data_IF_188760146509
#
_entry.id   IF_188760146509
#
_cell.length_a   1.000
_cell.length_b   1.000
_cell.length_c   1.000
_cell.angle_alpha   90.00
_cell.angle_beta   90.00
_cell.angle_gamma   90.00
#
_symmetry.space_group_name_H-M   'P 1'
#
loop_
_entity.id
_entity.type
_entity.pdbx_description
1 polymer ?
#
# COMPACT_ATOMS: atom_id res chain seq x y z
N UNK A 1 4.75 22.37 1.37
CA UNK A 1 4.73 21.60 2.38
C UNK A 1 4.45 22.10 4.06
N UNK A 2 4.93 23.42 3.74
CA UNK A 2 4.46 24.25 5.23
C UNK A 2 3.02 23.45 5.57
N UNK A 3 2.05 24.49 4.60
CA UNK A 3 0.42 23.94 4.27
C UNK A 3 -0.03 22.63 4.67
N UNK A 4 1.25 21.50 4.40
CA UNK A 4 0.70 20.36 4.53
C UNK A 4 1.12 19.85 5.68
N UNK A 5 1.66 20.20 6.53
CA UNK A 5 2.16 20.06 8.18
C UNK A 5 1.46 20.82 8.48
N UNK A 6 0.37 21.96 8.71
CA UNK A 6 -0.35 22.56 9.25
C UNK A 6 -1.70 21.83 9.16
N UNK A 7 -1.83 21.03 7.98
CA UNK A 7 -3.28 20.49 7.33
C UNK A 7 -3.35 19.19 7.90
N UNK A 8 -2.32 18.73 9.27
CA UNK A 8 -1.92 17.06 9.14
C UNK A 8 -3.34 17.11 10.41
N UNK A 9 -3.44 17.86 11.79
CA UNK A 9 -3.84 17.44 12.99
C UNK A 9 -5.33 17.33 12.41
N UNK A 10 -6.11 18.60 11.45
CA UNK A 10 -7.25 18.30 11.17
C UNK A 10 -7.76 17.02 9.84
N UNK A 11 -6.90 17.04 9.05
CA UNK A 11 -6.98 15.52 8.61
C UNK A 11 -6.89 14.51 9.02
N UNK A 12 -5.86 13.85 10.30
CA UNK A 12 -6.01 12.84 11.05
C UNK A 12 -7.27 12.82 11.69
N UNK A 13 -8.32 14.25 12.39
CA UNK A 13 -9.08 13.66 13.09
C UNK A 13 -10.16 13.54 11.83
N UNK A 14 -10.59 13.99 10.47
CA UNK A 14 -11.43 14.08 9.70
C UNK A 14 -11.47 12.57 9.75
N UNK A 15 -10.27 11.77 9.31
CA UNK A 15 -9.76 10.04 8.85
C UNK A 15 -10.73 9.39 10.35
N UNK A 16 -10.18 10.17 11.26
CA UNK A 16 -10.78 9.26 11.99
C UNK A 16 -12.16 9.11 12.57
N UNK A 17 -13.00 10.20 12.02
CA UNK A 17 -14.24 10.45 11.82
C UNK A 17 -14.63 9.59 10.88
N UNK A 18 -14.45 9.43 9.42
CA UNK A 18 -14.59 8.83 8.31
C UNK A 18 -14.79 7.31 8.61
N UNK A 19 -13.37 7.04 9.29
CA UNK A 19 -12.88 5.62 9.22
C UNK A 19 -13.59 5.22 10.68
N UNK A 20 -14.74 4.80 10.88
CA UNK A 20 -15.77 4.65 12.12
C UNK A 20 -15.44 2.48 12.19
N UNK A 21 -15.54 2.22 13.07
CA UNK A 21 -15.75 0.63 13.07
C UNK A 21 -17.09 0.36 12.18
N UNK A 22 -17.49 0.91 11.45
CA UNK A 22 -18.53 0.19 10.50
C UNK A 22 -18.30 0.45 9.23
N UNK A 23 -17.35 1.34 8.94
CA UNK A 23 -16.68 1.74 7.67
C UNK A 23 -15.40 0.53 8.01
N UNK A 24 -15.04 -0.09 8.49
CA UNK A 24 -13.85 -0.84 8.54
C UNK A 24 -14.84 -1.91 8.66
N UNK A 25 -15.97 -2.44 9.40
CA UNK A 25 -16.34 -3.74 8.90
C UNK A 25 -16.65 -4.35 7.48
N UNK A 26 -17.56 -3.13 6.81
CA UNK A 26 -17.84 -2.72 5.62
C UNK A 26 -16.43 -2.57 4.65
N UNK A 27 -15.06 -1.75 5.23
CA UNK A 27 -14.18 -2.55 3.94
C UNK A 27 -13.50 -3.53 4.10
N UNK A 28 -13.81 -4.72 5.55
CA UNK A 28 -13.52 -5.81 5.63
C UNK A 28 -14.13 -6.80 4.59
N UNK A 29 -15.12 -6.55 4.93
CA UNK A 29 -16.07 -7.40 3.80
C UNK A 29 -15.81 -7.48 2.63
N UNK A 30 -15.70 -6.24 2.27
CA UNK A 30 -16.18 -5.70 0.59
C UNK A 30 -14.33 -6.26 0.23
N UNK A 31 -13.85 -5.78 0.82
CA UNK A 31 -11.95 -6.18 0.32
C UNK A 31 -11.29 -7.51 1.29
N UNK A 32 -12.12 -8.47 1.79
CA UNK A 32 -11.30 -9.24 2.28
C UNK A 32 -10.83 -10.49 1.55
N UNK A 33 -10.76 -10.74 0.58
CA UNK A 33 -10.50 -11.17 -0.32
C UNK A 33 -8.95 -11.31 -1.04
N UNK A 34 -8.66 -9.36 -1.09
CA UNK A 34 -6.90 -9.35 -1.45
C UNK A 34 -6.28 -9.38 -0.18
N UNK A 35 -6.80 -9.72 1.36
CA UNK A 35 -5.90 -9.71 2.53
C UNK A 35 -6.13 -11.48 2.54
N UNK A 36 -6.10 -12.32 1.47
CA UNK A 36 -5.96 -13.34 1.89
C UNK A 36 -4.88 -14.21 1.05
N UNK A 37 -3.45 -13.34 1.65
CA UNK A 37 -2.77 -14.02 0.89
C UNK A 37 -1.12 -14.30 1.91
N UNK A 38 -0.37 -14.82 1.23
CA UNK A 38 1.11 -15.45 2.40
C UNK A 38 1.92 -14.09 2.81
N UNK A 39 1.87 -13.27 1.95
CA UNK A 39 3.11 -12.14 1.97
C UNK A 39 2.26 -10.85 1.40
N UNK A 40 2.20 -9.69 1.97
CA UNK A 40 1.83 -8.05 1.33
C UNK A 40 3.98 -7.44 1.18
N UNK A 41 3.82 -6.74 0.10
CA UNK A 41 4.80 -6.22 -0.45
C UNK A 41 4.05 -4.92 -0.33
N UNK A 42 4.56 -4.08 0.21
CA UNK A 42 4.48 -2.21 0.15
C UNK A 42 5.32 -1.45 -0.86
N UNK A 43 4.55 -0.95 -1.78
CA UNK A 43 5.70 -0.40 -2.99
C UNK A 43 5.55 1.21 -2.49
N UNK A 44 6.60 2.30 -2.71
CA UNK A 44 6.73 3.13 -3.16
C UNK A 44 7.71 3.75 -3.69
N UNK A 45 7.42 5.34 -4.00
CA UNK A 45 8.78 6.35 -4.39
C UNK A 45 9.00 7.35 -3.74
N UNK A 46 10.27 7.52 -3.83
CA UNK A 46 10.18 9.00 -3.05
C UNK A 46 9.71 9.10 -1.15
N UNK A 47 8.83 9.91 -1.16
CA UNK A 47 8.67 10.49 0.45
C UNK A 47 7.25 9.08 0.57
N UNK A 48 6.38 8.29 -0.40
CA UNK A 48 5.44 7.33 -0.14
C UNK A 48 6.32 5.98 0.29
N UNK A 49 8.19 6.25 -0.04
CA UNK A 49 8.65 4.75 0.41
C UNK A 49 8.60 5.05 1.50
N UNK A 50 8.82 6.11 2.07
CA UNK A 50 9.30 6.31 3.98
C UNK A 50 7.89 5.70 4.79
N UNK A 51 6.65 6.14 3.89
CA UNK A 51 5.13 5.34 4.36
C UNK A 51 5.15 4.10 4.18
N UNK A 52 5.65 3.79 3.34
CA UNK A 52 5.62 1.98 3.03
C UNK A 52 6.31 1.51 4.04
N UNK A 53 7.77 2.54 4.56
CA UNK A 53 8.61 1.03 5.97
C UNK A 53 8.03 2.05 6.88
N UNK A 54 6.95 2.52 6.85
CA UNK A 54 6.33 2.71 8.85
C UNK A 54 4.90 1.95 8.03
N UNK A 55 4.46 1.62 7.28
CA UNK A 55 3.39 1.04 7.21
C UNK A 55 4.12 -0.71 7.44
N UNK A 56 5.32 -1.00 6.95
CA UNK A 56 5.70 -2.40 6.70
C UNK A 56 6.26 -2.77 8.72
N UNK A 57 6.19 -1.56 9.91
CA UNK A 57 6.83 -1.85 11.16
C UNK A 57 5.02 -2.09 11.57
N UNK A 58 4.36 -1.21 11.26
CA UNK A 58 2.82 -1.64 11.86
C UNK A 58 2.42 -2.66 11.73
N UNK A 59 1.99 -3.29 10.11
CA UNK A 59 1.57 -4.83 9.80
C UNK A 59 2.67 -6.16 10.56
N UNK A 60 4.08 -5.77 10.89
CA UNK A 60 4.77 -6.79 11.15
C UNK A 60 4.75 -6.53 12.27
N UNK A 61 4.34 -5.55 13.67
CA UNK A 61 3.67 -5.50 15.03
C UNK A 61 2.30 -5.85 15.38
N UNK A 62 1.36 -5.84 14.20
CA UNK A 62 -0.07 -6.44 14.63
C UNK A 62 -0.80 -7.33 13.79
N UNK A 63 0.28 -7.78 13.01
CA UNK A 63 -0.09 -8.94 12.12
C UNK A 63 0.59 -10.27 12.31
N UNK A 64 0.25 -11.56 11.57
CA UNK A 64 1.44 -12.47 11.34
C UNK A 64 1.50 -12.67 9.63
N UNK A 65 1.42 -11.64 8.90
CA UNK A 65 1.57 -11.87 7.80
C UNK A 65 2.77 -11.15 7.51
N UNK A 66 3.73 -12.19 6.64
CA UNK A 66 4.92 -11.82 6.38
C UNK A 66 4.98 -10.17 5.43
N UNK A 67 5.73 -9.00 6.03
CA UNK A 67 5.45 -7.98 5.15
C UNK A 67 6.47 -7.57 5.00
N UNK A 68 7.03 -6.66 3.40
CA UNK A 68 8.23 -6.08 3.19
C UNK A 68 7.93 -4.97 2.16
N UNK A 69 8.86 -4.78 2.37
CA UNK A 69 8.99 -2.98 1.55
C UNK A 69 9.89 -2.87 0.06
N UNK A 70 9.21 -2.10 -0.57
CA UNK A 70 10.38 -2.45 -2.15
C UNK A 70 10.02 -0.85 -2.65
N UNK A 71 11.09 -0.29 -3.22
CA UNK A 71 10.95 1.04 -4.03
C UNK A 71 10.55 0.55 -5.76
N UNK A 72 9.43 1.34 -5.87
CA UNK A 72 8.71 1.38 -7.07
C UNK A 72 9.99 0.84 -8.41
N UNK A 73 10.32 1.59 -8.73
CA UNK A 73 11.98 2.10 -9.30
C UNK A 73 12.43 0.55 -9.18
N UNK A 74 12.34 0.25 -8.33
CA UNK A 74 13.44 -1.72 -8.43
C UNK A 74 12.45 -2.70 -9.09
N UNK A 75 10.90 -2.53 -8.27
CA UNK A 75 10.07 -3.54 -8.08
C UNK A 75 10.48 -4.48 -10.04
N UNK A 76 10.56 -3.58 -10.76
CA UNK A 76 9.95 -4.38 -11.44
C UNK A 76 11.17 -4.74 -12.84
N UNK A 77 12.76 -5.08 -11.93
CA UNK A 77 13.39 -5.50 -12.04
C UNK A 77 13.69 -6.71 -11.26
N UNK A 78 13.54 -7.01 -10.26
CA UNK A 78 13.14 -8.21 -9.15
C UNK A 78 12.15 -9.52 -9.95
N UNK A 79 12.43 -10.39 -9.54
CA UNK A 79 11.97 -11.97 -9.94
C UNK A 79 11.35 -11.86 -8.79
N UNK A 80 9.86 -12.12 -9.19
CA UNK A 80 8.54 -12.48 -8.70
C UNK A 80 7.85 -13.66 -8.21
N UNK A 81 7.97 -14.67 -7.16
CA UNK A 81 7.46 -15.87 -6.92
C UNK A 81 6.00 -15.90 -7.37
N UNK A 82 5.55 -16.50 -8.48
CA UNK A 82 4.52 -16.79 -8.91
C UNK A 82 3.70 -17.80 -8.34
N UNK A 83 4.26 -18.60 -7.54
CA UNK A 83 3.68 -19.38 -6.92
C UNK A 83 3.20 -18.90 -5.38
N UNK A 84 3.64 -18.04 -4.99
CA UNK A 84 3.47 -17.25 -3.92
C UNK A 84 2.62 -16.30 -3.86
N UNK A 85 1.63 -17.00 -2.69
CA UNK A 85 -0.26 -15.24 -2.94
C UNK A 85 0.36 -14.13 -2.11
N UNK A 86 0.68 -13.15 -2.84
CA UNK A 86 1.17 -11.98 -2.66
C UNK A 86 0.27 -10.94 -3.25
N UNK A 87 0.39 -9.68 -1.86
CA UNK A 87 -0.63 -8.61 -2.19
C UNK A 87 0.35 -7.50 -2.31
N UNK A 88 0.47 -6.43 -3.57
CA UNK A 88 1.50 -5.13 -3.37
C UNK A 88 0.43 -4.18 -3.25
N UNK A 89 0.58 -3.36 -2.85
CA UNK A 89 0.28 -2.11 -2.25
C UNK A 89 0.83 -0.97 -2.66
N UNK A 90 0.52 -0.50 -3.36
CA UNK A 90 1.31 0.62 -3.98
C UNK A 90 0.59 2.15 -3.43
N UNK A 91 1.85 2.95 -2.81
CA UNK A 91 1.10 3.90 -1.96
C UNK A 91 1.79 4.98 -2.85
N UNK A 92 1.22 6.19 -3.58
CA UNK A 92 1.49 7.20 -4.55
C UNK A 92 0.55 8.86 -4.11
N UNK A 93 1.44 9.69 -3.81
CA UNK A 93 0.61 10.89 -3.31
C UNK A 93 -0.29 11.03 -4.68
N UNK A 94 0.06 10.91 -5.98
CA UNK A 94 -0.48 11.05 -7.19
C UNK A 94 -1.18 10.05 -8.06
N UNK A 95 -0.48 9.12 -7.79
CA UNK A 95 -0.93 7.89 -8.50
C UNK A 95 -0.71 7.85 -10.31
N UNK A 96 0.17 8.54 -10.46
CA UNK A 96 0.72 9.14 -11.42
C UNK A 96 2.19 8.70 -11.99
N UNK A 97 3.17 8.52 -10.92
CA UNK A 97 4.67 8.43 -11.00
C UNK A 97 4.92 7.06 -11.85
N UNK A 98 5.18 7.72 -12.86
CA UNK A 98 6.31 6.72 -13.70
C UNK A 98 6.80 5.08 -13.49
N UNK A 99 7.33 5.28 -12.19
CA UNK A 99 7.89 4.42 -11.44
C UNK A 99 6.89 3.11 -10.98
N UNK A 100 5.82 4.17 -10.32
CA UNK A 100 4.69 3.04 -9.98
C UNK A 100 3.86 2.44 -10.96
N UNK A 101 3.75 2.90 -11.89
CA UNK A 101 2.58 2.83 -12.97
C UNK A 101 3.43 1.47 -13.57
N UNK A 102 4.43 1.47 -13.90
CA UNK A 102 5.64 0.21 -14.41
C UNK A 102 5.52 -0.67 -13.25
N UNK A 103 5.47 -0.72 -12.56
CA UNK A 103 6.11 -1.65 -11.13
C UNK A 103 4.64 -2.04 -11.27
N UNK A 104 3.35 -1.51 -11.34
CA UNK A 104 1.90 -1.69 -11.29
C UNK A 104 1.58 -2.91 -12.32
N UNK A 105 2.29 -2.42 -13.32
CA UNK A 105 1.96 -3.33 -14.41
C UNK A 105 2.86 -4.43 -14.88
N UNK A 106 3.49 -4.50 -14.11
CA UNK A 106 4.83 -5.83 -13.99
C UNK A 106 3.83 -6.76 -13.08
N UNK A 107 3.47 -6.29 -11.77
CA UNK A 107 2.68 -7.29 -10.45
C UNK A 107 1.50 -8.05 -11.60
N UNK A 108 0.60 -6.93 -12.15
CA UNK A 108 -0.53 -7.50 -12.90
C UNK A 108 -0.06 -8.56 -13.84
N UNK A 109 1.13 -8.32 -14.70
CA UNK A 109 0.88 -9.46 -16.22
C UNK A 109 1.84 -10.64 -15.26
N UNK A 110 2.74 -10.39 -13.84
CA UNK A 110 2.72 -11.59 -12.99
C UNK A 110 1.23 -12.80 -12.05
N UNK A 111 0.12 -11.68 -12.51
CA UNK A 111 -0.92 -12.02 -11.88
C UNK A 111 -1.46 -12.37 -10.84
N UNK A 112 -0.25 -10.86 -9.51
CA UNK A 112 -0.50 -10.78 -8.49
C UNK A 112 -1.43 -9.78 -8.06
N UNK A 113 -2.38 -10.21 -6.94
CA UNK A 113 -2.99 -8.70 -6.44
C UNK A 113 -2.26 -7.50 -6.47
N UNK A 114 -2.97 -6.51 -6.20
CA UNK A 114 -2.87 -5.19 -6.42
C UNK A 114 -3.74 -4.30 -5.67
N UNK A 115 -3.30 -3.21 -4.97
CA UNK A 115 -4.25 -2.32 -4.21
C UNK A 115 -3.22 -0.86 -4.34
N UNK A 116 -4.03 0.02 -4.69
CA UNK A 116 -3.46 1.31 -4.92
C UNK A 116 -3.76 2.30 -3.71
N UNK A 117 -3.23 2.96 -3.29
CA UNK A 117 -3.54 3.68 -2.09
C UNK A 117 -2.75 5.44 -2.94
N UNK A 118 -3.73 6.04 -2.77
CA UNK A 118 -3.45 7.35 -3.60
C UNK A 118 -4.77 8.60 -2.93
N UNK A 119 -3.60 9.78 -2.82
CA UNK A 119 -4.56 11.03 -2.53
C UNK A 119 -5.34 11.76 -3.47
N UNK A 120 -5.66 11.41 -5.01
CA UNK A 120 -5.80 11.87 -5.69
C UNK A 120 -7.15 11.03 -5.74
#
# INVERSE_FOLDING_TARGET
>A
MLKEIHEQPSVLKSTQTKYNSEYFIDFELKFRHLFEVDKIVLVGCGTAYHAAMVGEYFFNHFTNIEVSTELASELRYKKINKNKKILYIFISQSGETMDTLMALKYVKKMNHKSLVITNS
#
